data_IF_707240609693
#
_entry.id   IF_707240609693
#
_cell.length_a   1.000
_cell.length_b   1.000
_cell.length_c   1.000
_cell.angle_alpha   90.00
_cell.angle_beta   90.00
_cell.angle_gamma   90.00
#
_symmetry.space_group_name_H-M   'P 1'
#
loop_
_entity.id
_entity.type
_entity.pdbx_description
1 polymer ?
#
# COMPACT_ATOMS: atom_id res chain seq x y z
N UNK A 1 21.00 4.54 0.34
CA UNK A 1 20.34 3.16 -0.36
C UNK A 1 19.58 2.41 0.87
N UNK A 2 17.87 3.69 0.14
CA UNK A 2 17.45 3.51 1.57
C UNK A 2 16.36 2.45 1.16
N UNK A 3 15.99 1.25 2.19
CA UNK A 3 15.57 -0.36 2.11
C UNK A 3 14.08 -0.15 1.75
N UNK A 4 13.40 0.36 0.91
CA UNK A 4 12.18 -0.53 0.49
C UNK A 4 12.60 -2.31 -0.16
N UNK A 5 12.36 -3.38 0.77
CA UNK A 5 12.40 -4.28 -0.18
C UNK A 5 10.83 -4.35 0.22
N UNK A 6 10.26 -4.26 -1.47
CA UNK A 6 9.06 -4.20 -1.28
C UNK A 6 9.00 -5.85 -2.36
N UNK A 7 7.97 -6.35 -1.52
CA UNK A 7 8.15 -7.95 -2.14
C UNK A 7 8.07 -8.05 -3.56
N UNK A 8 8.39 -9.09 -3.83
CA UNK A 8 8.36 -9.03 -6.21
C UNK A 8 6.76 -9.34 -5.98
N UNK A 9 6.50 -10.03 -5.43
CA UNK A 9 4.65 -10.33 -5.92
C UNK A 9 3.87 -9.03 -5.99
N UNK A 10 4.40 -8.12 -4.85
CA UNK A 10 3.57 -7.01 -4.09
C UNK A 10 3.82 -6.08 -5.83
N UNK A 11 5.02 -5.96 -6.21
CA UNK A 11 5.70 -5.04 -7.17
C UNK A 11 5.22 -5.63 -8.45
N UNK A 12 4.67 -6.92 -8.52
CA UNK A 12 3.93 -7.50 -10.17
C UNK A 12 2.32 -7.02 -9.73
N UNK A 13 1.89 -6.97 -8.58
CA UNK A 13 0.30 -6.77 -8.33
C UNK A 13 -0.15 -5.56 -8.60
N UNK A 14 1.31 -4.11 -8.42
CA UNK A 14 1.33 -2.67 -8.55
C UNK A 14 1.32 -2.52 -10.21
N UNK A 15 2.42 -3.31 -10.55
CA UNK A 15 2.95 -3.09 -11.95
C UNK A 15 1.57 -3.16 -12.91
N UNK A 16 0.67 -4.62 -12.94
CA UNK A 16 -0.36 -5.06 -13.21
C UNK A 16 -1.25 -3.83 -13.67
N UNK A 17 -1.57 -3.24 -11.93
CA UNK A 17 -2.32 -2.29 -11.73
C UNK A 17 -1.76 -1.24 -12.72
N UNK A 18 -1.09 -0.88 -12.79
CA UNK A 18 -0.30 0.56 -13.54
C UNK A 18 -0.64 0.55 -14.85
N UNK A 19 -0.45 -1.10 -15.40
CA UNK A 19 -0.57 -0.86 -16.97
C UNK A 19 -2.13 -0.86 -17.20
N UNK A 20 -3.07 -1.82 -16.46
CA UNK A 20 -4.40 -1.58 -16.55
C UNK A 20 -4.46 0.15 -17.07
N UNK A 21 -4.28 0.89 -15.63
CA UNK A 21 -4.81 2.40 -15.52
C UNK A 21 -3.99 3.23 -16.43
N UNK A 22 -2.65 2.68 -17.36
CA UNK A 22 -2.50 3.14 -18.52
C UNK A 22 -3.33 3.02 -19.99
N UNK A 23 -3.84 2.08 -19.68
CA UNK A 23 -4.63 1.42 -21.05
C UNK A 23 -5.65 2.19 -20.84
N UNK A 24 -6.76 2.62 -19.80
CA UNK A 24 -7.76 3.02 -19.81
C UNK A 24 -7.34 4.44 -19.80
N UNK A 25 -6.09 4.71 -19.65
CA UNK A 25 -5.85 6.56 -19.71
C UNK A 25 -5.79 7.08 -20.97
N UNK A 26 -5.04 5.95 -22.16
CA UNK A 26 -4.85 6.15 -23.94
C UNK A 26 -6.38 5.84 -24.34
N UNK A 27 -7.70 5.04 -23.54
CA UNK A 27 -8.74 4.98 -24.15
C UNK A 27 -9.77 6.25 -23.62
N UNK A 28 -9.41 6.93 -22.46
CA UNK A 28 -10.00 7.95 -22.40
C UNK A 28 -9.28 9.09 -21.08
N UNK A 29 -8.64 9.79 -21.33
CA UNK A 29 -7.49 10.79 -20.72
C UNK A 29 -8.28 11.59 -19.60
N UNK A 30 -9.18 11.93 -19.91
CA UNK A 30 -10.23 12.71 -19.02
C UNK A 30 -10.97 12.01 -17.86
N UNK A 31 -11.89 10.85 -18.11
CA UNK A 31 -12.32 9.84 -17.56
C UNK A 31 -11.87 8.65 -17.02
N UNK A 32 -10.97 8.64 -16.71
CA UNK A 32 -9.56 7.30 -16.45
C UNK A 32 -9.27 7.83 -14.97
N UNK A 33 -9.49 8.56 -14.67
CA UNK A 33 -9.27 9.19 -12.83
C UNK A 33 -10.94 8.59 -12.04
N UNK A 34 -11.91 8.37 -12.63
CA UNK A 34 -13.14 8.27 -12.00
C UNK A 34 -12.81 6.68 -12.24
N UNK A 35 -12.36 5.95 -13.02
CA UNK A 35 -12.16 4.41 -12.85
C UNK A 35 -11.91 3.93 -11.49
N UNK A 36 -12.03 2.69 -11.24
CA UNK A 36 -11.91 1.88 -10.19
C UNK A 36 -10.29 1.74 -9.98
N UNK A 37 -9.72 1.06 -11.21
CA UNK A 37 -8.19 1.42 -11.09
C UNK A 37 -7.16 2.12 -10.42
N UNK A 38 -7.66 3.07 -11.15
CA UNK A 38 -7.00 4.30 -11.06
C UNK A 38 -7.07 4.79 -9.88
N UNK A 39 -8.68 5.07 -9.01
CA UNK A 39 -8.58 5.24 -7.87
C UNK A 39 -7.61 4.57 -6.72
N UNK A 40 -7.82 2.94 -7.25
CA UNK A 40 -6.76 2.03 -6.55
C UNK A 40 -5.57 2.13 -6.13
N UNK A 41 -4.26 2.67 -7.46
CA UNK A 41 -3.71 2.69 -7.69
C UNK A 41 -3.28 3.98 -6.72
N UNK A 42 -3.88 5.24 -7.06
CA UNK A 42 -3.61 6.69 -6.54
C UNK A 42 -3.87 6.37 -4.87
N UNK A 43 -4.66 5.29 -4.34
CA UNK A 43 -5.00 5.72 -2.97
C UNK A 43 -3.80 4.85 -2.35
N UNK A 44 -2.99 3.52 -2.98
CA UNK A 44 -2.45 2.56 -2.64
C UNK A 44 -0.56 3.64 -2.74
N UNK A 45 -0.64 4.33 -4.32
CA UNK A 45 1.03 5.21 -4.08
C UNK A 45 0.64 6.43 -2.95
N UNK A 46 -0.29 6.82 -2.77
CA UNK A 46 -0.68 7.46 -1.54
C UNK A 46 -0.16 6.68 0.04
N UNK A 47 -0.51 6.13 -0.10
CA UNK A 47 -0.80 5.42 1.35
C UNK A 47 1.16 4.87 1.34
N UNK A 48 1.50 4.43 0.42
CA UNK A 48 2.69 4.32 0.41
C UNK A 48 3.60 5.17 0.84
N UNK A 49 3.93 6.31 -0.11
CA UNK A 49 4.47 7.49 -0.37
C UNK A 49 4.49 8.62 0.60
N UNK A 50 3.05 8.54 0.84
CA UNK A 50 2.68 9.87 2.10
C UNK A 50 2.09 9.22 3.11
N UNK A 51 1.21 8.90 3.46
CA UNK A 51 0.53 8.28 4.55
C UNK A 51 1.38 7.60 5.73
N UNK A 52 2.10 6.61 5.36
CA UNK A 52 2.48 5.64 5.93
C UNK A 52 3.96 6.27 6.40
N UNK A 53 4.72 6.40 5.67
CA UNK A 53 5.86 7.48 6.15
C UNK A 53 6.02 8.22 6.65
N UNK A 54 4.91 8.94 6.80
CA UNK A 54 4.54 10.27 7.72
C UNK A 54 4.80 9.85 8.92
N UNK A 55 3.56 8.52 9.34
CA UNK A 55 3.45 8.04 10.45
C UNK A 55 3.01 6.76 10.34
N UNK A 56 3.64 5.53 10.08
CA UNK A 56 3.88 4.25 10.64
C UNK A 56 3.23 3.65 11.58
N UNK A 57 3.71 3.84 12.45
CA UNK A 57 3.37 3.49 14.21
C UNK A 57 2.06 3.67 14.38
N UNK A 58 0.72 4.46 13.81
CA UNK A 58 -0.26 4.87 14.10
C UNK A 58 -1.58 3.33 14.63
N UNK A 59 -2.15 3.75 15.80
CA UNK A 59 -2.50 2.62 16.34
C UNK A 59 -4.08 2.20 15.40
N UNK A 60 -4.79 3.27 14.86
CA UNK A 60 -5.15 2.51 13.49
C UNK A 60 -4.86 1.63 12.89
N UNK A 61 -3.77 1.43 12.67
CA UNK A 61 -3.12 0.52 11.24
C UNK A 61 -2.60 -0.63 12.42
N UNK A 62 -2.89 -0.54 13.66
CA UNK A 62 -2.02 -2.57 14.38
C UNK A 62 -3.82 -2.91 14.25
N UNK A 63 -3.41 -4.03 14.16
CA UNK A 63 -4.11 -5.50 13.99
C UNK A 63 -3.95 -5.40 15.55
N UNK A 64 -5.39 -5.84 16.53
CA UNK A 64 -5.52 -6.36 17.73
C UNK A 64 -5.02 -6.92 18.39
N UNK A 65 -4.38 -7.73 19.69
CA UNK A 65 -3.50 -8.31 19.69
C UNK A 65 -3.52 -10.35 19.75
N UNK A 66 -4.98 -10.46 19.37
CA UNK A 66 -5.27 -11.49 19.45
C UNK A 66 -4.43 -12.71 18.63
N UNK A 67 -4.11 -12.70 17.88
CA UNK A 67 -2.55 -13.14 17.06
C UNK A 67 -1.24 -13.33 18.10
N UNK A 68 -0.40 -13.71 18.61
CA UNK A 68 0.46 -14.02 19.52
C UNK A 68 1.80 -13.06 19.18
N UNK A 69 2.65 -13.02 19.95
CA UNK A 69 3.87 -12.05 19.94
C UNK A 69 4.72 -11.82 18.91
N UNK A 70 4.47 -12.95 17.72
CA UNK A 70 5.39 -12.86 16.16
C UNK A 70 4.43 -12.27 15.39
N UNK A 71 3.38 -12.45 15.42
CA UNK A 71 2.40 -11.62 14.26
C UNK A 71 2.02 -9.56 14.66
N UNK A 72 2.92 -9.67 16.05
CA UNK A 72 2.44 -7.87 16.21
C UNK A 72 3.15 -6.78 15.00
N UNK A 73 3.92 -7.48 14.74
CA UNK A 73 4.95 -6.50 13.58
C UNK A 73 4.25 -5.87 12.11
N UNK A 74 2.97 -6.82 11.91
CA UNK A 74 2.55 -6.24 10.79
C UNK A 74 1.15 -5.07 10.95
N UNK A 75 0.98 -4.49 10.55
CA UNK A 75 0.29 -3.06 10.48
C UNK A 75 -0.58 -3.10 9.33
N UNK A 76 -1.71 -3.09 9.26
CA UNK A 76 -2.95 -3.03 8.33
C UNK A 76 -3.16 -1.50 8.03
N UNK A 77 -3.49 -0.92 6.70
CA UNK A 77 -4.50 -0.09 6.47
C UNK A 77 -5.17 -0.37 5.28
N UNK A 78 -6.71 0.05 5.69
CA UNK A 78 -8.16 -0.15 5.32
C UNK A 78 -8.18 0.78 4.03
N UNK A 79 -8.54 0.71 2.79
CA UNK A 79 -9.13 1.20 1.83
C UNK A 79 -10.11 1.26 1.21
N UNK A 80 -11.22 2.05 0.59
CA UNK A 80 -12.31 1.50 -0.05
C UNK A 80 -13.32 0.57 0.59
N UNK A 81 -12.64 0.10 2.05
CA UNK A 81 -13.47 -1.17 2.53
C UNK A 81 -13.37 -2.54 2.37
N UNK A 82 -12.75 -2.68 1.22
CA UNK A 82 -12.23 -3.75 0.92
C UNK A 82 -11.09 -4.24 0.29
N UNK A 83 -10.30 -2.90 0.36
CA UNK A 83 -8.66 -3.24 0.38
C UNK A 83 -7.86 -3.10 1.31
N UNK A 84 -6.65 -3.67 1.77
CA UNK A 84 -5.88 -3.84 2.48
C UNK A 84 -4.63 -3.79 1.98
N UNK A 85 -4.05 -2.97 2.70
CA UNK A 85 -2.17 -2.78 2.22
C UNK A 85 -1.92 -3.54 3.94
N UNK A 86 -0.99 -4.40 3.66
CA UNK A 86 -0.02 -5.16 4.72
C UNK A 86 1.73 -4.36 4.49
N UNK A 87 1.97 -3.93 5.79
CA UNK A 87 3.23 -3.35 5.55
C UNK A 87 4.23 -3.64 7.24
N UNK A 88 5.30 -3.77 7.31
CA UNK A 88 5.75 -4.19 8.80
C UNK A 88 6.81 -2.91 8.76
N UNK A 89 6.74 -1.87 10.10
CA UNK A 89 7.84 -0.69 10.14
C UNK A 89 8.38 -1.38 11.09
N UNK A 90 10.38 -1.15 11.07
CA UNK A 90 11.01 -1.17 11.88
C UNK A 90 11.77 0.03 12.52
N UNK A 91 11.14 0.36 13.84
CA UNK A 91 11.34 1.47 14.37
C UNK A 91 12.82 2.17 14.62
N UNK A 92 14.08 1.13 14.40
CA UNK A 92 15.48 1.16 14.97
C UNK A 92 15.83 1.72 13.20
N UNK A 93 15.35 1.06 12.57
CA UNK A 93 15.80 1.37 11.20
C UNK A 93 15.82 2.39 10.41
N UNK A 94 14.49 2.82 10.49
CA UNK A 94 12.78 3.39 9.74
C UNK A 94 12.71 3.00 8.70
N UNK A 95 12.93 1.33 7.99
CA UNK A 95 12.19 0.69 7.28
C UNK A 95 10.82 0.33 7.45
N UNK A 96 10.10 0.50 5.84
CA UNK A 96 9.01 0.27 5.95
C UNK A 96 9.11 -1.20 4.62
N UNK A 97 8.53 -2.34 5.30
CA UNK A 97 8.19 -3.20 3.93
C UNK A 97 6.88 -3.56 3.68
N UNK A 98 6.52 -3.51 2.18
CA UNK A 98 4.88 -3.55 1.58
C UNK A 98 4.88 -4.82 1.58
N UNK A 99 3.60 -5.23 1.82
CA UNK A 99 3.20 -6.50 1.36
C UNK A 99 2.12 -7.03 0.99
#
# INVERSE_FOLDING_TARGET
MDGFCTSALFLAQVEVLAQQVESIKQKDPVGYVKKNASKRLAALTKLIFNIVPQDPARPEYRQGGTLGNDHKHWFRAKFFQQYRLFFRYHAPSKVIVFA
#
